data_IF_440363368029
#
_entry.id   IF_440363368029
#
_cell.length_a   1.000
_cell.length_b   1.000
_cell.length_c   1.000
_cell.angle_alpha   90.00
_cell.angle_beta   90.00
_cell.angle_gamma   90.00
#
_symmetry.space_group_name_H-M   'P 1'
#
loop_
_entity.id
_entity.type
_entity.pdbx_description
1 polymer ?
#
# COMPACT_ATOMS: atom_id res chain seq x y z
N UNK A 1 -20.51 -9.91 -13.74
CA UNK A 1 -19.65 -9.32 -13.11
C UNK A 1 -20.36 -8.70 -12.17
N UNK A 2 -19.93 -9.51 -10.85
CA UNK A 2 -20.98 -9.15 -9.74
C UNK A 2 -21.09 -7.54 -9.25
N UNK A 3 -22.07 -7.25 -8.53
CA UNK A 3 -22.49 -6.04 -7.60
C UNK A 3 -21.72 -5.73 -6.56
N UNK A 4 -20.62 -6.43 -5.90
CA UNK A 4 -19.39 -6.72 -5.39
C UNK A 4 -18.35 -5.72 -5.61
N UNK A 5 -18.25 -6.11 -7.10
CA UNK A 5 -16.78 -5.60 -7.54
C UNK A 5 -16.64 -4.04 -8.06
N UNK A 6 -18.25 -3.50 -7.73
CA UNK A 6 -18.39 -2.09 -7.66
C UNK A 6 -18.20 -0.94 -7.07
N UNK A 7 -18.14 -1.98 -5.55
CA UNK A 7 -18.49 -1.43 -4.25
C UNK A 7 -16.88 -1.46 -4.02
N UNK A 8 -16.04 -2.12 -3.96
CA UNK A 8 -14.40 -1.75 -3.40
C UNK A 8 -13.74 -0.49 -4.25
N UNK A 9 -13.55 0.34 -3.53
CA UNK A 9 -12.49 1.64 -4.20
C UNK A 9 -11.17 0.71 -4.02
N UNK A 10 -10.72 0.27 -5.18
CA UNK A 10 -8.89 0.43 -5.69
C UNK A 10 -8.03 1.48 -4.91
N UNK A 11 -7.33 1.49 -3.92
CA UNK A 11 -6.53 2.46 -3.83
C UNK A 11 -5.37 2.24 -4.27
N UNK A 12 -4.89 2.55 -5.65
CA UNK A 12 -3.87 2.48 -5.89
C UNK A 12 -3.00 3.57 -5.60
N UNK A 13 -2.75 3.66 -4.24
CA UNK A 13 -2.15 4.31 -3.51
C UNK A 13 -0.60 4.07 -3.53
N UNK A 14 0.70 4.18 -4.32
CA UNK A 14 2.27 3.80 -4.00
C UNK A 14 2.66 3.60 -5.62
N UNK A 15 2.15 3.28 -6.61
CA UNK A 15 2.45 2.58 -8.15
C UNK A 15 3.03 3.75 -8.13
N UNK A 16 2.74 5.48 -8.22
CA UNK A 16 2.57 6.53 -9.25
C UNK A 16 3.92 7.32 -8.50
N UNK A 17 4.46 6.92 -6.73
CA UNK A 17 5.12 7.72 -6.42
C UNK A 17 6.54 6.66 -6.36
N UNK A 18 6.46 5.44 -6.66
CA UNK A 18 7.82 4.69 -6.96
C UNK A 18 8.29 4.76 -8.30
N UNK A 19 7.47 5.80 -9.30
CA UNK A 19 8.11 5.89 -10.61
C UNK A 19 8.51 6.86 -10.20
N UNK A 20 7.61 7.93 -10.28
CA UNK A 20 7.28 9.54 -10.32
C UNK A 20 8.98 10.29 -9.56
N UNK A 21 9.41 9.58 -8.61
CA UNK A 21 9.86 10.09 -7.18
C UNK A 21 9.18 11.12 -6.63
N UNK A 22 9.51 11.65 -5.81
CA UNK A 22 8.48 12.90 -4.77
C UNK A 22 8.60 13.78 -5.35
N UNK A 23 7.07 14.17 -5.48
CA UNK A 23 6.46 15.55 -6.50
C UNK A 23 7.52 16.73 -6.19
N UNK A 24 8.36 17.12 -7.71
CA UNK A 24 9.37 18.35 -8.04
C UNK A 24 8.22 18.99 -7.23
N UNK A 25 8.99 19.78 -5.65
CA UNK A 25 8.45 20.85 -4.87
C UNK A 25 8.20 21.85 -5.97
N UNK A 26 7.71 22.55 -6.46
CA UNK A 26 7.45 23.61 -7.35
C UNK A 26 8.69 24.88 -7.11
N UNK A 27 9.36 25.57 -7.43
CA UNK A 27 10.82 26.44 -7.06
C UNK A 27 9.92 27.27 -5.87
N UNK A 28 8.56 28.23 -6.27
CA UNK A 28 7.86 28.97 -5.17
C UNK A 28 7.34 27.98 -3.42
N UNK A 29 7.46 26.95 -3.26
CA UNK A 29 7.34 26.29 -2.16
C UNK A 29 9.21 26.52 -1.41
N UNK A 30 9.62 26.62 -2.29
CA UNK A 30 11.19 26.32 -1.60
C UNK A 30 11.99 27.02 -0.98
N UNK A 31 10.86 28.51 -1.17
CA UNK A 31 11.68 29.83 -0.02
C UNK A 31 10.85 30.07 1.48
N UNK A 32 9.17 29.25 1.56
CA UNK A 32 8.63 28.83 2.59
C UNK A 32 9.10 27.80 3.09
N UNK A 33 10.23 26.72 3.05
CA UNK A 33 10.48 25.86 3.68
C UNK A 33 12.05 26.39 4.47
N UNK A 34 12.69 27.06 4.07
CA UNK A 34 13.78 27.71 5.29
C UNK A 34 13.45 27.84 6.60
N UNK A 35 12.37 28.71 6.96
CA UNK A 35 11.62 28.97 8.15
C UNK A 35 10.86 27.99 8.65
N UNK A 36 10.54 26.62 7.86
CA UNK A 36 9.66 26.08 8.78
C UNK A 36 10.31 24.33 8.55
N UNK A 37 11.74 24.41 8.31
CA UNK A 37 12.60 23.03 8.04
C UNK A 37 12.55 21.60 8.87
N UNK A 38 12.16 22.46 10.20
CA UNK A 38 11.48 21.51 11.85
C UNK A 38 10.42 20.90 11.64
N UNK A 39 9.33 21.18 10.83
CA UNK A 39 8.26 20.53 11.22
C UNK A 39 8.07 19.29 10.09
N UNK A 40 8.58 18.97 9.18
CA UNK A 40 8.50 17.98 8.13
C UNK A 40 9.78 16.59 8.73
N UNK A 41 8.96 15.82 8.54
CA UNK A 41 9.70 14.13 9.18
C UNK A 41 10.73 14.31 8.17
N UNK A 42 11.88 13.99 8.79
CA UNK A 42 12.92 13.00 7.94
C UNK A 42 13.40 11.81 7.91
N UNK A 43 12.93 10.98 8.86
CA UNK A 43 12.92 9.74 8.63
C UNK A 43 11.63 8.71 9.55
N UNK A 44 11.83 7.21 8.78
CA UNK A 44 11.00 7.01 8.99
C UNK A 44 9.73 6.37 10.27
N UNK A 45 10.37 7.02 11.19
CA UNK A 45 10.00 7.04 12.68
C UNK A 45 9.09 8.26 12.70
N UNK A 46 9.62 9.90 12.17
CA UNK A 46 8.97 10.44 12.70
C UNK A 46 7.64 10.88 11.47
N UNK A 47 8.01 10.16 10.03
CA UNK A 47 6.64 10.13 9.31
C UNK A 47 5.88 9.17 9.76
N UNK A 48 5.78 7.84 10.77
CA UNK A 48 4.60 7.13 10.94
C UNK A 48 3.88 8.14 12.22
N UNK A 49 4.82 8.56 13.03
CA UNK A 49 4.00 9.39 14.08
C UNK A 49 3.10 11.22 13.21
N UNK A 50 3.97 11.67 12.22
CA UNK A 50 3.45 12.43 11.29
C UNK A 50 1.66 12.34 10.62
N UNK A 51 1.80 10.92 10.27
CA UNK A 51 0.84 10.32 9.80
C UNK A 51 -0.31 9.90 10.28
N UNK A 52 -0.58 10.44 12.11
CA UNK A 52 -1.55 10.58 12.84
C UNK A 52 -1.80 11.34 13.45
N UNK A 53 -1.36 12.37 12.89
CA UNK A 53 -1.32 14.16 13.41
C UNK A 53 -2.54 14.88 12.49
N UNK A 54 -3.14 16.10 13.22
CA UNK A 54 -4.29 16.27 12.54
C UNK A 54 -4.26 17.08 11.24
N UNK A 55 -2.94 17.50 10.95
CA UNK A 55 -2.56 18.28 9.71
C UNK A 55 -2.64 17.31 8.31
N UNK A 56 -3.39 17.70 7.69
CA UNK A 56 -3.46 16.92 6.31
C UNK A 56 -2.21 17.17 5.20
N UNK A 57 -1.52 17.84 5.30
CA UNK A 57 -0.10 18.32 4.52
C UNK A 57 0.88 17.44 4.70
N UNK A 58 1.08 17.70 6.36
CA UNK A 58 2.03 17.02 7.30
C UNK A 58 1.89 15.60 6.73
N UNK A 59 0.83 15.00 6.92
CA UNK A 59 0.32 13.59 6.69
C UNK A 59 0.38 13.22 5.29
N UNK A 60 0.58 14.00 3.99
CA UNK A 60 0.82 13.76 3.03
C UNK A 60 1.86 13.34 2.52
N UNK A 61 2.58 14.81 3.22
CA UNK A 61 4.31 14.62 3.27
C UNK A 61 5.03 13.13 3.76
N UNK A 62 4.23 12.98 5.05
CA UNK A 62 5.09 11.93 5.21
C UNK A 62 4.72 10.37 4.79
N UNK A 63 3.46 10.60 4.00
CA UNK A 63 3.26 9.53 3.30
C UNK A 63 4.31 9.16 2.01
N UNK A 64 4.30 10.09 1.47
CA UNK A 64 5.20 10.59 0.73
C UNK A 64 7.08 10.15 0.44
N UNK A 65 6.84 10.57 2.12
CA UNK A 65 8.24 9.59 2.39
C UNK A 65 8.22 8.52 2.77
N UNK A 66 7.51 8.21 3.35
CA UNK A 66 7.57 6.66 3.76
C UNK A 66 7.49 5.72 2.05
N UNK A 67 6.58 5.80 1.18
CA UNK A 67 6.85 4.98 -0.15
C UNK A 67 8.16 5.66 -0.67
N UNK A 68 8.78 6.76 -0.84
CA UNK A 68 10.01 6.44 -1.07
C UNK A 68 10.96 5.77 -0.36
N UNK A 69 10.94 5.82 0.59
CA UNK A 69 11.97 4.88 1.40
C UNK A 69 11.37 3.45 1.04
N UNK A 70 10.24 3.05 1.35
CA UNK A 70 10.25 1.61 1.02
C UNK A 70 10.27 0.81 -0.71
N UNK A 71 9.97 2.05 -1.18
CA UNK A 71 10.83 1.60 -2.83
C UNK A 71 12.08 1.50 -3.11
N UNK A 72 12.85 1.54 -2.18
CA UNK A 72 14.33 1.45 -2.25
C UNK A 72 14.52 0.25 -1.70
N UNK A 73 15.41 -0.33 -2.32
CA UNK A 73 16.11 -1.47 -2.03
C UNK A 73 17.42 -1.56 -1.63
N UNK A 74 18.45 -0.51 -1.98
CA UNK A 74 19.66 -0.18 -1.45
C UNK A 74 20.31 -0.47 -2.02
N UNK A 75 20.04 -1.45 -3.15
CA UNK A 75 20.51 -2.00 -4.72
C UNK A 75 20.23 -1.85 -5.46
N UNK A 76 20.83 -0.55 -6.48
CA UNK A 76 20.99 -0.44 -7.85
C UNK A 76 20.44 -1.60 -8.82
N UNK A 77 20.71 -2.63 -8.64
CA UNK A 77 20.59 -3.17 -9.69
C UNK A 77 18.82 -4.31 -9.50
N UNK A 78 18.57 -4.48 -8.26
CA UNK A 78 17.56 -4.92 -7.28
C UNK A 78 16.69 -3.91 -8.23
N UNK A 79 16.71 -2.49 -7.39
CA UNK A 79 16.03 -1.20 -7.94
C UNK A 79 15.50 -1.47 -9.84
N UNK A 80 16.70 -1.64 -10.06
CA UNK A 80 16.44 -1.53 -11.89
C UNK A 80 15.06 -2.21 -11.99
N UNK A 81 15.63 -3.58 -11.39
CA UNK A 81 14.27 -5.00 -11.80
C UNK A 81 13.03 -4.63 -10.90
N UNK A 82 13.05 -4.02 -10.09
CA UNK A 82 11.99 -3.35 -9.52
C UNK A 82 10.97 -2.25 -9.62
N UNK A 83 11.63 -1.63 -10.90
CA UNK A 83 10.90 -0.41 -11.20
C UNK A 83 10.51 -1.14 -12.79
N UNK A 84 11.16 -2.07 -13.29
CA UNK A 84 11.06 -2.85 -14.44
C UNK A 84 9.48 -3.23 -14.49
N UNK A 85 9.66 -4.57 -13.25
CA UNK A 85 8.38 -4.73 -12.43
C UNK A 85 6.97 -3.43 -12.50
N UNK A 86 7.44 -2.46 -11.84
CA UNK A 86 6.58 -1.43 -11.68
C UNK A 86 5.96 -1.24 -13.24
N UNK A 87 6.79 -0.95 -14.32
CA UNK A 87 6.11 -0.43 -15.22
C UNK A 87 5.20 -1.81 -16.39
N UNK A 88 5.82 -2.70 -16.15
CA UNK A 88 5.06 -3.49 -16.86
C UNK A 88 4.06 -3.61 -16.10
N UNK A 89 3.25 -3.46 -14.77
CA UNK A 89 2.61 -3.99 -14.02
C UNK A 89 1.54 -2.86 -14.94
N UNK A 90 1.82 -1.45 -15.04
CA UNK A 90 1.29 -0.33 -15.61
C UNK A 90 0.55 -0.41 -16.94
N UNK A 91 1.84 -1.31 -17.54
CA UNK A 91 1.32 -1.67 -18.89
C UNK A 91 0.68 -2.76 -19.23
N UNK A 92 -0.29 -2.90 -17.85
CA UNK A 92 -0.93 -4.15 -17.96
C UNK A 92 -0.41 -5.70 -18.29
N UNK A 93 1.34 -5.75 -18.46
CA UNK A 93 1.67 -6.91 -18.30
C UNK A 93 1.57 -7.40 -17.53
N UNK A 94 0.64 -8.08 -16.40
CA UNK A 94 0.63 -8.68 -15.08
C UNK A 94 1.82 -10.26 -14.65
N UNK A 95 2.16 -10.71 -16.27
CA UNK A 95 3.01 -11.85 -15.95
C UNK A 95 4.04 -11.70 -15.94
N UNK A 96 4.64 -10.70 -16.62
CA UNK A 96 5.89 -10.02 -16.33
C UNK A 96 5.67 -9.22 -15.43
N UNK A 97 5.35 -8.34 -14.68
CA UNK A 97 5.14 -8.05 -13.80
C UNK A 97 5.72 -9.15 -12.49
N UNK A 98 4.89 -9.89 -12.68
CA UNK A 98 4.73 -10.88 -11.13
C UNK A 98 6.25 -12.15 -11.48
N UNK A 99 6.99 -12.34 -12.60
CA UNK A 99 7.68 -12.73 -12.66
C UNK A 99 9.36 -11.87 -12.43
N UNK A 100 8.90 -10.21 -12.52
CA UNK A 100 9.97 -9.13 -11.89
C UNK A 100 10.02 -8.97 -10.69
N UNK A 101 9.11 -9.15 -10.09
CA UNK A 101 8.73 -8.98 -8.68
C UNK A 101 9.14 -10.39 -7.99
N UNK A 102 9.16 -11.50 -8.62
CA UNK A 102 9.64 -12.66 -8.45
C UNK A 102 10.80 -12.91 -7.66
N UNK A 103 12.00 -12.46 -9.48
CA UNK A 103 13.31 -12.12 -9.13
C UNK A 103 13.49 -11.35 -7.91
N UNK A 104 13.04 -10.12 -7.85
CA UNK A 104 13.29 -8.82 -6.92
C UNK A 104 13.31 -9.99 -5.61
N UNK A 105 12.06 -10.89 -5.04
CA UNK A 105 12.22 -11.95 -3.87
C UNK A 105 13.46 -12.31 -3.69
N UNK A 106 13.34 -13.39 -5.16
CA UNK A 106 14.81 -14.03 -4.98
C UNK A 106 16.40 -13.54 -4.52
N UNK A 107 16.28 -12.53 -5.31
CA UNK A 107 17.71 -11.63 -4.83
C UNK A 107 17.58 -11.13 -3.72
N UNK A 108 16.64 -10.38 -2.67
CA UNK A 108 16.29 -9.67 -1.58
C UNK A 108 14.88 -10.18 -1.03
N UNK A 109 14.96 -11.33 -0.76
CA UNK A 109 13.69 -11.77 0.35
C UNK A 109 13.57 -10.91 1.15
N UNK A 110 13.98 -9.93 1.70
CA UNK A 110 14.28 -8.76 3.02
C UNK A 110 13.43 -7.50 2.63
N UNK A 111 13.57 -7.75 0.95
CA UNK A 111 12.79 -6.47 0.56
C UNK A 111 11.59 -5.88 0.56
N UNK A 112 10.54 -5.42 1.62
CA UNK A 112 9.27 -5.57 1.76
C UNK A 112 8.26 -5.27 0.31
N UNK A 113 8.70 -4.32 0.03
CA UNK A 113 8.42 -3.82 -1.09
C UNK A 113 8.08 -4.55 -2.18
N UNK A 114 9.05 -5.90 -2.52
CA UNK A 114 9.00 -6.30 -3.72
C UNK A 114 8.04 -7.58 -3.57
N UNK A 115 7.30 -7.87 -2.40
CA UNK A 115 6.48 -8.75 -1.84
C UNK A 115 5.20 -7.91 -1.94
N UNK A 116 5.09 -6.73 -1.59
CA UNK A 116 4.12 -5.96 -1.54
C UNK A 116 3.18 -5.59 -3.18
N UNK A 117 4.29 -5.38 -4.14
CA UNK A 117 4.29 -5.49 -5.17
C UNK A 117 3.73 -6.26 -6.31
N UNK A 118 4.64 -7.62 -6.00
CA UNK A 118 3.69 -9.25 -6.51
C UNK A 118 2.18 -9.62 -5.69
N UNK A 119 2.12 -9.20 -4.40
CA UNK A 119 0.91 -9.24 -4.21
C UNK A 119 -0.29 -8.25 -5.01
N UNK A 120 0.27 -6.65 -5.44
CA UNK A 120 -0.57 -6.16 -6.03
C UNK A 120 -1.00 -6.88 -7.23
N UNK A 121 -0.05 -6.87 -7.76
CA UNK A 121 -0.18 -8.00 -9.43
C UNK A 121 -0.84 -9.31 -9.31
N UNK A 122 -0.87 -10.36 -7.95
CA UNK A 122 -1.35 -10.93 -7.66
C UNK A 122 -3.18 -10.73 -7.55
N UNK A 123 -3.61 -9.63 -7.03
CA UNK A 123 -4.66 -9.52 -6.44
C UNK A 123 -5.44 -8.75 -8.26
N UNK A 124 -4.80 -8.20 -8.87
CA UNK A 124 -5.22 -7.80 -10.40
C UNK A 124 -5.56 -9.16 -11.72
N UNK A 125 -4.56 -10.16 -11.05
CA UNK A 125 -5.01 -11.36 -11.38
C UNK A 125 -5.89 -12.40 -10.88
N UNK A 126 -6.90 -11.75 -10.17
CA UNK A 126 -7.20 -12.45 -9.10
C UNK A 126 -6.78 -13.72 -8.39
N UNK A 127 -5.53 -13.70 -8.08
CA UNK A 127 -4.91 -15.05 -7.35
C UNK A 127 -5.25 -14.09 -5.79
N UNK A 128 -6.37 -14.53 -5.07
CA UNK A 128 -6.32 -13.81 -4.06
C UNK A 128 -5.68 -14.00 -2.86
N UNK A 129 -5.67 -15.54 -3.15
CA UNK A 129 -4.98 -16.43 -1.94
C UNK A 129 -3.26 -16.14 -2.12
N UNK A 130 -2.81 -16.47 -3.52
CA UNK A 130 -1.51 -15.66 -3.77
C UNK A 130 -1.40 -14.18 -3.05
N UNK A 131 -2.15 -13.34 -3.22
CA UNK A 131 -1.97 -12.08 -2.89
C UNK A 131 -1.87 -12.25 -0.79
N UNK A 132 -2.86 -12.45 -0.87
CA UNK A 132 -2.51 -12.38 0.74
C UNK A 132 -1.16 -12.87 1.67
N UNK A 133 -0.45 -14.20 0.70
CA UNK A 133 0.31 -14.64 1.23
C UNK A 133 1.59 -13.58 1.03
N UNK A 134 1.51 -12.68 0.01
CA UNK A 134 2.49 -12.04 0.03
C UNK A 134 2.15 -10.81 0.90
N UNK A 135 1.27 -10.38 0.73
CA UNK A 135 0.34 -9.38 1.97
C UNK A 135 1.38 -9.92 3.29
N UNK A 136 0.92 -11.10 3.60
CA UNK A 136 1.60 -11.41 5.11
C UNK A 136 3.30 -11.41 5.11
N UNK A 137 4.01 -11.47 3.89
CA UNK A 137 5.62 -11.69 4.21
C UNK A 137 5.78 -10.19 3.69
N UNK A 138 5.18 -8.93 3.17
CA UNK A 138 4.89 -7.90 3.38
C UNK A 138 5.14 -7.26 5.18
N UNK A 139 4.05 -7.49 5.34
CA UNK A 139 4.12 -7.14 7.24
C UNK A 139 4.99 -8.00 8.10
N UNK A 140 5.31 -9.16 7.57
CA UNK A 140 6.35 -9.49 8.65
C UNK A 140 7.60 -8.79 8.65
N UNK A 141 7.95 -8.37 7.27
CA UNK A 141 8.99 -7.11 7.09
C UNK A 141 8.68 -6.08 7.37
N UNK A 142 7.73 -5.68 7.34
CA UNK A 142 7.42 -3.79 7.56
C UNK A 142 6.11 -4.17 8.50
N UNK A 143 6.00 -4.49 9.30
CA UNK A 143 4.86 -4.28 10.32
C UNK A 143 4.03 -3.35 10.15
N UNK A 144 4.85 -1.75 10.37
CA UNK A 144 3.91 -0.45 9.63
C UNK A 144 3.60 -0.58 7.73
N UNK A 145 3.60 -1.53 7.23
CA UNK A 145 3.09 -0.89 6.07
C UNK A 145 1.56 -1.32 5.52
N UNK A 146 1.33 0.28 5.59
CA UNK A 146 -0.81 0.41 5.78
C UNK A 146 -0.77 -0.32 4.35
N UNK A 147 -0.01 -0.27 3.24
CA UNK A 147 -0.96 -0.53 1.81
C UNK A 147 -1.10 -1.88 1.64
N UNK A 148 -0.20 -3.03 2.46
CA UNK A 148 -0.44 -3.93 2.41
C UNK A 148 -1.17 -4.85 3.18
N UNK A 149 -1.53 -4.09 4.51
CA UNK A 149 -2.71 -4.27 5.56
C UNK A 149 -4.31 -3.95 4.94
N UNK A 150 -4.07 -2.95 4.05
CA UNK A 150 -5.61 -2.58 3.23
C UNK A 150 -5.46 -3.34 2.13
N UNK A 151 -4.42 -3.34 1.10
CA UNK A 151 -4.46 -4.61 0.46
C UNK A 151 -5.05 -5.94 0.42
N UNK A 152 -4.34 -6.71 1.56
CA UNK A 152 -4.78 -8.23 2.11
C UNK A 152 -6.55 -7.64 2.56
N UNK A 153 -6.80 -6.57 3.40
CA UNK A 153 -8.52 -6.73 3.40
C UNK A 153 -9.35 -6.78 2.07
N UNK A 154 -8.30 -6.22 1.04
CA UNK A 154 -9.23 -6.11 -0.23
C UNK A 154 -9.52 -7.10 -1.11
N UNK A 155 -8.30 -8.35 -0.56
CA UNK A 155 -8.81 -9.87 -0.84
C UNK A 155 -9.73 -10.37 -0.43
N UNK A 156 -9.45 -10.37 0.93
CA UNK A 156 -10.83 -10.53 1.64
C UNK A 156 -12.42 -10.30 1.49
N UNK A 157 -12.48 -9.31 0.71
CA UNK A 157 -13.26 -8.50 0.52
C UNK A 157 -13.94 -9.46 -0.79
N UNK A 158 -12.62 -9.50 -1.38
CA UNK A 158 -12.75 -10.34 -2.72
C UNK A 158 -13.50 -11.40 -2.80
N UNK A 159 -13.04 -12.33 -1.57
CA UNK A 159 -13.50 -13.81 -1.14
C UNK A 159 -14.61 -13.48 -0.08
N UNK A 160 -15.30 -12.55 0.14
CA UNK A 160 -16.37 -12.41 0.81
C UNK A 160 -16.07 -13.17 2.11
N UNK A 161 -15.28 -12.70 2.85
CA UNK A 161 -14.46 -13.04 4.38
C UNK A 161 -14.57 -11.93 4.45
N UNK A 162 -15.49 -11.34 5.39
CA UNK A 162 -16.03 -9.68 5.44
C UNK A 162 -15.10 -9.55 6.94
N UNK A 163 -15.26 -10.18 8.02
CA UNK A 163 -14.70 -10.30 9.05
C UNK A 163 -13.19 -10.43 9.07
N UNK A 164 -12.08 -10.89 8.69
CA UNK A 164 -10.84 -11.50 8.15
C UNK A 164 -10.79 -9.55 7.76
N UNK A 165 -11.37 -8.90 6.45
CA UNK A 165 -10.97 -7.79 5.84
C UNK A 165 -11.59 -6.91 6.53
N UNK A 166 -12.45 -7.00 7.82
CA UNK A 166 -12.69 -5.76 8.70
C UNK A 166 -11.23 -5.63 9.79
N UNK A 167 -10.86 -7.15 10.36
CA UNK A 167 -9.59 -6.76 10.52
C UNK A 167 -8.33 -5.82 9.92
N UNK A 168 -8.07 -6.48 8.73
CA UNK A 168 -7.20 -6.22 8.39
C UNK A 168 -7.28 -4.31 8.04
N UNK A 169 -8.86 -3.83 7.74
CA UNK A 169 -8.43 -2.74 7.26
C UNK A 169 -8.46 -1.68 9.21
N UNK A 170 -8.83 -2.41 10.12
CA UNK A 170 -8.57 -1.60 10.91
C UNK A 170 -6.82 -1.54 11.42
N UNK A 171 -6.06 -2.40 10.80
CA UNK A 171 -4.90 -2.34 11.32
C UNK A 171 -4.09 -1.57 10.36
N UNK A 172 -4.81 -1.16 9.01
CA UNK A 172 -4.29 -0.22 8.30
C UNK A 172 -4.68 1.43 8.59
N UNK A 173 -5.98 1.21 9.44
CA UNK A 173 -5.91 2.52 9.96
C UNK A 173 -5.79 3.15 11.28
N UNK A 174 -5.14 2.13 11.72
CA UNK A 174 -4.18 2.34 13.29
C UNK A 174 -2.74 2.65 12.87
N UNK A 175 -2.38 2.51 12.17
CA UNK A 175 -1.20 3.25 11.10
C UNK A 175 -1.01 4.31 10.08
N UNK A 176 -2.22 4.68 9.45
CA UNK A 176 -2.70 5.59 9.11
C UNK A 176 -4.31 5.59 8.65
N UNK A 177 -4.20 6.67 9.98
CA UNK A 177 -6.13 7.17 9.86
C UNK A 177 -6.97 7.74 9.04
N UNK A 178 -6.06 8.67 7.86
CA UNK A 178 -6.76 9.25 7.32
C UNK A 178 -6.64 8.51 5.93
N UNK A 179 -6.98 7.34 5.92
CA UNK A 179 -6.63 6.59 4.15
C UNK A 179 -8.42 6.17 4.36
N UNK A 180 -9.13 7.08 3.70
CA UNK A 180 -11.20 7.67 3.72
C UNK A 180 -11.24 6.34 2.59
N UNK A 181 -10.33 5.95 1.88
CA UNK A 181 -11.46 4.61 0.86
C UNK A 181 -10.99 3.66 1.98
N UNK A 182 -9.96 3.15 2.31
CA UNK A 182 -10.20 2.24 3.52
C UNK A 182 -11.18 1.87 4.84
N UNK A 183 -11.08 3.22 5.25
CA UNK A 183 -12.47 3.78 6.37
C UNK A 183 -13.77 3.18 5.02
N UNK A 184 -14.09 3.76 4.34
CA UNK A 184 -15.26 3.20 3.50
C UNK A 184 -15.53 1.83 3.49
N UNK A 185 -14.30 1.05 2.60
CA UNK A 185 -13.96 -0.61 2.77
C UNK A 185 -14.42 -1.16 4.15
N UNK A 186 -13.82 -0.72 5.07
CA UNK A 186 -13.74 -1.26 6.50
C UNK A 186 -15.55 -1.09 6.96
N UNK A 187 -16.14 -0.13 6.66
CA UNK A 187 -17.75 0.67 6.83
C UNK A 187 -18.48 -0.63 6.06
N UNK A 188 -18.08 -1.09 4.99
CA UNK A 188 -18.69 -2.30 3.91
C UNK A 188 -18.42 -3.85 4.65
N UNK A 189 -17.38 -3.77 4.75
CA UNK A 189 -16.67 -5.25 5.26
C UNK A 189 -17.52 -5.25 6.91
N UNK A 190 -18.25 -4.40 7.84
CA UNK A 190 -18.44 -4.46 9.13
C UNK A 190 -19.86 -4.44 8.88
N UNK A 191 -20.22 -3.96 8.05
CA UNK A 191 -22.14 -4.39 7.66
C UNK A 191 -22.24 -5.75 6.57
N UNK A 192 -21.31 -6.34 6.17
CA UNK A 192 -21.71 -7.13 5.27
C UNK A 192 -21.23 -8.83 6.43
N UNK A 193 -20.42 -8.49 7.03
CA UNK A 193 -19.63 -9.21 7.93
C UNK A 193 -20.97 -9.45 9.41
N UNK A 194 -21.69 -8.53 9.61
CA UNK A 194 -22.73 -8.21 10.90
C UNK A 194 -24.06 -8.98 10.24
N UNK A 195 -24.11 -8.79 9.05
CA UNK A 195 -25.61 -9.26 8.42
C UNK A 195 -25.99 -11.03 8.40
N UNK A 196 -24.71 -11.93 8.83
CA UNK A 196 -24.65 -13.25 8.83
C UNK A 196 -25.71 -14.14 9.92
N UNK A 197 -25.57 -13.19 10.81
CA UNK A 197 -26.14 -13.42 12.45
C UNK A 197 -27.72 -13.77 12.22
N UNK A 198 -28.68 -13.28 11.34
CA UNK A 198 -29.87 -13.13 11.71
C UNK A 198 -30.63 -14.55 11.11
N UNK A 199 -30.20 -15.65 10.38
CA UNK A 199 -30.29 -16.52 9.39
C UNK A 199 -30.10 -18.31 10.32
N UNK A 200 -30.73 -18.92 11.56
CA UNK A 200 -30.53 -19.30 12.19
C UNK A 200 -32.32 -19.63 12.72
#
# INVERSE_FOLDING_TARGET
>A
MDEVDKRAVIVATGTDICIAGPPRARKRQLTLIADHWFMYPTNEGEALEALKGDDPELAATAEALLWSTWCRSGDAEIDRIFRAGVEAMQQQKLTEAEELFTRVIELRAEFAEGWNKRATVRFMRRNFAGSIADCQQTLARNGNHFGAASGQGLCHMSLNEFREAAVCFRRALEIHPHLDAVRHNLALAEAEGGGTGYLN
#
